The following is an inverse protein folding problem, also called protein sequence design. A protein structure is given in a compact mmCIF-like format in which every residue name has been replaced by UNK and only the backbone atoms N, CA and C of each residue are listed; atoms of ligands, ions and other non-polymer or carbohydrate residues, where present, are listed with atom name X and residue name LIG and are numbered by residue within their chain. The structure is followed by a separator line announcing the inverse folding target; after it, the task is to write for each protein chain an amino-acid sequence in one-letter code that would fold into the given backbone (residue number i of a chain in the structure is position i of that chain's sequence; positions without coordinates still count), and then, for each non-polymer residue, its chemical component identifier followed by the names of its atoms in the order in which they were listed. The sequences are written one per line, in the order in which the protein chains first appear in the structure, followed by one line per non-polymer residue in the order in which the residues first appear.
data_IF_110643777418
#
_entry.id   IF_110643777418
#
_cell.length_a   1.000
_cell.length_b   1.000
_cell.length_c   1.000
_cell.angle_alpha   90.00
_cell.angle_beta   90.00
_cell.angle_gamma   90.00
#
_symmetry.space_group_name_H-M   'P 1'
#
loop_
_entity.id
_entity.type
_entity.pdbx_description
1 polymer ?
#
# COMPACT_ATOMS: atom_id res chain seq x y z
N UNK A 1 -14.06 -6.99 -10.06
CA UNK A 1 -15.38 -8.36 -10.10
C UNK A 1 -15.73 -8.58 -8.88
N UNK A 2 -15.89 -8.44 -7.42
CA UNK A 2 -15.51 -8.99 -6.32
C UNK A 2 -16.76 -10.57 -6.35
N UNK A 3 -16.52 -11.58 -6.56
CA UNK A 3 -17.31 -12.42 -6.00
C UNK A 3 -17.68 -12.58 -4.85
N UNK A 4 -19.30 -12.17 -4.77
CA UNK A 4 -19.94 -12.29 -3.08
C UNK A 4 -19.80 -13.47 -2.84
N UNK A 5 -19.12 -14.50 -2.37
CA UNK A 5 -19.60 -15.89 -1.38
C UNK A 5 -18.85 -15.77 -0.19
N UNK A 6 -19.65 -14.68 0.70
CA UNK A 6 -19.93 -15.15 2.19
C UNK A 6 -18.93 -14.18 3.19
N UNK A 7 -17.33 -14.65 3.22
CA UNK A 7 -16.94 -14.50 4.04
C UNK A 7 -15.20 -14.45 3.78
N UNK A 8 -15.17 -14.36 1.98
CA UNK A 8 -13.59 -13.68 1.97
C UNK A 8 -13.76 -13.21 0.66
N UNK A 9 -12.95 -11.73 0.92
CA UNK A 9 -12.69 -10.79 -0.23
C UNK A 9 -11.54 -11.52 -1.25
N UNK A 10 -11.70 -11.78 -2.21
CA UNK A 10 -10.27 -11.59 -3.38
C UNK A 10 -9.96 -10.75 -3.45
N UNK A 11 -8.51 -10.92 -3.37
CA UNK A 11 -8.09 -9.38 -4.28
C UNK A 11 -7.33 -9.94 -5.35
N UNK A 12 -7.08 -9.48 -6.27
CA UNK A 12 -5.63 -10.22 -7.54
C UNK A 12 -4.73 -8.98 -7.39
N UNK A 13 -3.66 -9.22 -7.83
CA UNK A 13 -2.73 -8.83 -8.88
C UNK A 13 -2.70 -8.53 -10.02
N UNK A 14 -3.44 -7.84 -10.59
CA UNK A 14 -2.47 -7.37 -12.04
C UNK A 14 -1.40 -7.11 -12.69
N UNK A 15 -0.28 -7.83 -12.96
CA UNK A 15 0.93 -7.30 -14.21
C UNK A 15 0.91 -6.15 -15.03
N UNK A 16 1.22 -5.68 -15.23
CA UNK A 16 1.38 -4.41 -16.86
C UNK A 16 1.54 -5.49 -17.97
N UNK A 17 0.99 -7.21 -17.96
CA UNK A 17 0.66 -7.68 -19.02
C UNK A 17 -0.57 -8.22 -18.69
N UNK A 18 -1.58 -8.00 -17.66
CA UNK A 18 -2.70 -8.12 -17.29
C UNK A 18 -2.55 -9.44 -17.06
N UNK A 19 -1.58 -10.55 -16.82
CA UNK A 19 -1.55 -11.49 -15.87
C UNK A 19 -1.66 -11.22 -14.38
N UNK A 20 -3.00 -12.74 -13.54
CA UNK A 20 -2.22 -12.44 -12.11
C UNK A 20 -1.48 -13.31 -11.67
N UNK A 21 -0.66 -12.49 -11.32
CA UNK A 21 0.52 -13.11 -10.62
C UNK A 21 0.48 -14.17 -8.91
N UNK A 22 0.30 -13.07 -8.46
CA UNK A 22 -0.73 -13.89 -7.05
C UNK A 22 -1.66 -12.54 -6.51
N UNK A 23 -2.54 -13.31 -5.47
CA UNK A 23 -3.42 -12.69 -5.15
C UNK A 23 -3.68 -13.13 -3.40
N UNK A 24 -4.55 -12.30 -2.48
CA UNK A 24 -4.82 -12.70 -1.14
C UNK A 24 -6.59 -13.08 -1.18
N UNK A 25 -6.77 -14.09 -0.41
CA UNK A 25 -7.73 -14.40 -0.08
C UNK A 25 -7.77 -14.02 1.85
N UNK A 26 -9.05 -12.97 1.79
CA UNK A 26 -8.73 -12.34 3.18
C UNK A 26 -10.36 -12.18 3.80
N UNK A 27 -10.50 -12.81 4.40
CA UNK A 27 -11.75 -12.70 5.29
C UNK A 27 -12.11 -10.63 5.33
N UNK A 28 -12.70 -10.71 6.12
CA UNK A 28 -13.77 -8.86 5.90
C UNK A 28 -12.81 -8.23 6.70
N UNK A 29 -12.75 -8.88 8.06
CA UNK A 29 -12.11 -8.71 9.43
C UNK A 29 -10.71 -8.79 9.06
N UNK A 30 -9.52 -9.68 8.64
CA UNK A 30 -8.53 -9.53 8.34
C UNK A 30 -7.98 -8.27 6.73
N UNK A 31 -8.67 -7.99 6.08
CA UNK A 31 -8.76 -7.23 5.49
C UNK A 31 -8.84 -5.62 6.09
N UNK A 32 -9.95 -5.83 6.88
CA UNK A 32 -9.59 -3.92 7.78
C UNK A 32 -8.49 -3.96 8.44
N UNK A 33 -7.75 -5.11 8.98
CA UNK A 33 -6.99 -4.92 9.91
C UNK A 33 -5.70 -4.99 9.27
N UNK A 34 -5.62 -5.36 8.10
CA UNK A 34 -4.39 -5.25 6.99
C UNK A 34 -4.11 -3.61 6.46
N UNK A 35 -5.50 -3.15 6.59
CA UNK A 35 -5.74 -1.85 5.54
C UNK A 35 -5.39 -1.25 6.98
N UNK A 36 -5.69 -1.11 8.11
CA UNK A 36 -5.32 0.04 9.27
C UNK A 36 -3.88 -0.26 9.60
N UNK A 37 -2.76 -1.10 9.44
CA UNK A 37 -1.64 -1.36 9.56
C UNK A 37 -1.23 -0.92 8.45
N UNK A 38 -1.63 -1.31 7.09
CA UNK A 38 -0.58 0.02 6.29
C UNK A 38 -1.15 1.19 6.20
N UNK A 39 -1.99 1.68 6.64
CA UNK A 39 -2.36 2.87 6.88
C UNK A 39 -1.66 3.73 7.56
N UNK A 40 -1.35 3.06 8.66
CA UNK A 40 -0.16 3.47 9.99
C UNK A 40 0.85 3.31 9.80
N UNK A 41 1.75 2.45 8.70
CA UNK A 41 2.90 2.72 8.64
C UNK A 41 2.87 3.68 7.30
N UNK A 42 2.40 4.03 6.52
CA UNK A 42 2.04 4.72 5.42
C UNK A 42 2.59 6.38 6.32
N UNK A 43 1.41 6.58 7.38
CA UNK A 43 1.53 8.12 7.96
C UNK A 43 2.71 7.93 8.94
N UNK A 44 3.12 6.84 9.51
CA UNK A 44 4.68 6.86 9.94
C UNK A 44 5.74 7.75 8.90
N UNK A 45 5.56 7.20 7.73
CA UNK A 45 6.67 6.90 6.95
C UNK A 45 6.82 8.54 6.35
N UNK A 46 5.52 9.39 5.81
CA UNK A 46 5.05 10.09 5.09
C UNK A 46 5.63 11.35 6.04
N UNK A 47 5.40 11.10 7.65
CA UNK A 47 5.88 11.73 8.90
C UNK A 47 7.22 11.91 8.95
N UNK A 48 8.11 10.89 8.50
CA UNK A 48 9.77 10.85 8.32
C UNK A 48 9.93 11.57 7.35
N UNK A 49 9.91 11.48 6.04
CA UNK A 49 10.36 12.17 5.17
C UNK A 49 9.83 13.71 5.35
N UNK A 50 9.72 14.14 6.25
CA UNK A 50 9.28 15.51 6.24
C UNK A 50 10.45 16.23 7.09
N UNK A 51 11.32 15.31 7.57
CA UNK A 51 12.44 15.49 8.63
C UNK A 51 13.46 15.62 7.58
N UNK A 52 14.13 16.65 7.42
CA UNK A 52 15.59 17.02 6.33
C UNK A 52 16.64 16.34 6.61
N UNK A 53 16.82 16.03 8.21
CA UNK A 53 18.02 15.98 8.87
C UNK A 53 18.31 14.73 8.84
N UNK A 54 17.53 13.85 7.54
CA UNK A 54 17.51 12.58 7.06
C UNK A 54 18.45 12.10 6.63
N UNK A 55 19.63 11.42 6.49
CA UNK A 55 20.81 10.98 5.46
C UNK A 55 20.03 10.39 4.22
N UNK A 56 20.73 10.65 2.95
CA UNK A 56 20.05 10.53 1.32
C UNK A 56 19.95 9.39 1.40
N UNK A 57 21.12 8.14 2.45
CA UNK A 57 20.59 6.84 1.50
C UNK A 57 19.82 6.18 2.45
N UNK A 58 19.32 6.95 3.93
CA UNK A 58 18.41 6.20 4.64
C UNK A 58 16.94 6.81 3.34
N UNK A 59 16.72 7.70 3.19
CA UNK A 59 15.64 8.05 2.36
C UNK A 59 15.48 7.52 1.38
N UNK A 60 16.19 6.77 0.61
CA UNK A 60 16.29 5.77 -0.26
C UNK A 60 15.15 4.33 0.06
N UNK A 61 16.52 4.51 1.63
CA UNK A 61 15.61 3.15 1.52
C UNK A 61 14.00 3.19 2.30
N UNK A 62 13.67 4.39 2.43
CA UNK A 62 12.79 4.89 2.88
C UNK A 62 11.40 4.83 1.97
N UNK A 63 12.02 5.37 0.80
CA UNK A 63 10.95 5.11 -0.43
C UNK A 63 11.06 3.88 -0.95
N UNK A 64 11.86 2.96 -0.88
CA UNK A 64 11.82 1.84 -1.41
C UNK A 64 10.61 1.21 -0.49
N UNK A 65 10.58 1.22 0.81
CA UNK A 65 9.66 0.71 1.71
C UNK A 65 8.26 1.51 1.57
N UNK A 66 7.78 2.47 1.49
CA UNK A 66 6.98 3.52 1.04
C UNK A 66 6.20 2.54 -0.57
N UNK A 67 6.93 2.63 -1.54
CA UNK A 67 6.34 1.83 -2.79
C UNK A 67 6.01 0.74 -2.52
N UNK A 68 6.70 -0.30 -1.91
CA UNK A 68 6.03 -1.74 -1.38
C UNK A 68 4.80 -1.30 -0.61
N UNK A 69 4.83 -0.45 0.42
CA UNK A 69 3.76 -0.53 1.20
C UNK A 69 2.69 0.48 0.51
N UNK A 70 3.00 0.99 -0.16
CA UNK A 70 2.00 1.84 -0.87
C UNK A 70 1.13 0.93 -2.14
N UNK A 71 1.73 0.25 -3.02
CA UNK A 71 1.52 -1.03 -3.53
C UNK A 71 0.57 -2.16 -2.98
N UNK A 72 0.73 -2.48 -2.25
CA UNK A 72 0.16 -3.47 -1.02
C UNK A 72 -1.26 -2.59 -0.45
N UNK A 73 -1.07 -1.44 0.13
CA UNK A 73 -2.13 -0.68 0.39
C UNK A 73 -3.30 -0.59 -0.08
N UNK A 74 -2.85 -0.10 -1.63
CA UNK A 74 -4.02 -0.38 -2.89
C UNK A 74 -4.45 -1.44 -3.55
N UNK A 75 -4.15 -2.03 -2.85
CA UNK A 75 -5.00 -3.69 -3.30
C UNK A 75 -6.19 -3.96 -1.81
N UNK A 76 -6.06 -3.63 -0.81
CA UNK A 76 -7.14 -3.56 0.50
C UNK A 76 -7.65 -2.32 0.19
N UNK A 77 -7.36 -1.09 0.27
CA UNK A 77 -8.19 -0.21 0.46
C UNK A 77 -8.92 0.49 -0.93
N UNK A 78 -10.06 1.47 -0.69
CA UNK A 78 -10.55 2.60 -1.84
C UNK A 78 -9.40 2.75 -2.58
N UNK A 79 -9.66 3.36 -3.86
CA UNK A 79 -9.20 4.41 -4.25
C UNK A 79 -8.90 5.80 -3.90
N UNK A 80 -10.80 5.95 -3.43
CA UNK A 80 -10.40 7.71 -2.72
C UNK A 80 -9.55 7.47 -1.58
N UNK A 81 -9.46 6.47 -0.70
CA UNK A 81 -8.66 6.61 0.25
C UNK A 81 -7.13 6.17 -0.16
N UNK A 82 -6.85 5.49 -0.92
CA UNK A 82 -5.14 6.13 -1.83
C UNK A 82 -4.94 7.48 -2.02
N UNK A 83 -5.88 8.00 -2.93
CA UNK A 83 -5.17 9.48 -3.01
C UNK A 83 -4.53 10.41 -1.79
N UNK A 84 -5.07 10.27 -0.50
CA UNK A 84 -4.64 10.40 0.60
C UNK A 84 -2.48 10.52 1.12
N UNK A 85 -2.54 9.24 0.78
CA UNK A 85 -1.03 8.33 0.81
C UNK A 85 -0.05 8.92 -0.32
N UNK A 86 -0.96 9.76 -1.70
CA UNK A 86 -0.11 10.03 -2.90
C UNK A 86 1.16 10.65 -2.83
N UNK A 87 1.66 10.23 -2.71
CA UNK A 87 3.35 11.30 -2.66
C UNK A 87 4.10 11.96 -3.97
N UNK A 88 4.58 13.36 -3.64
CA UNK A 88 5.04 13.61 -5.33
C UNK A 88 6.77 12.94 -5.23
N UNK A 89 6.57 12.68 -7.01
CA UNK A 89 8.26 12.09 -6.80
C UNK A 89 9.48 13.49 -6.66
N UNK A 90 9.91 12.97 -5.44
CA UNK A 90 10.91 14.00 -5.00
C UNK A 90 12.10 13.01 -5.38
N UNK A 91 13.06 13.24 -5.96
CA UNK A 91 14.41 12.67 -6.23
C UNK A 91 15.41 13.07 -5.34
N UNK A 92 16.38 12.03 -4.55
CA UNK A 92 16.87 12.51 -3.67
C UNK A 92 18.37 11.58 -4.47
#
# INVERSE_FOLDING_TARGET
MLNENGLNTYCSVRNDRGDDLLGFMLTKEEKKEMEYILKRELEELLFDFQDERIHDVVKKAMEERYKIIFCLFRRVANAEECIRYVRKRTFY
#
